data_IF_087563677664
#
_entry.id   IF_087563677664
#
_cell.length_a   1.000
_cell.length_b   1.000
_cell.length_c   1.000
_cell.angle_alpha   90.00
_cell.angle_beta   90.00
_cell.angle_gamma   90.00
#
_symmetry.space_group_name_H-M   'P 1'
#
loop_
_entity.id
_entity.type
_entity.pdbx_description
1 polymer ?
#
# COMPACT_ATOMS: atom_id res chain seq x y z
N UNK A 1 -16.74 -48.18 22.43
CA UNK A 1 -15.38 -49.24 22.45
C UNK A 1 -15.69 -49.25 20.65
N UNK A 2 -15.60 -48.18 19.94
CA UNK A 2 -15.73 -48.36 18.07
C UNK A 2 -15.56 -47.68 17.01
N UNK A 3 -14.10 -46.61 17.68
CA UNK A 3 -13.98 -45.56 16.67
C UNK A 3 -12.83 -46.09 16.40
N UNK A 4 -12.19 -46.95 16.76
CA UNK A 4 -10.42 -47.74 16.23
C UNK A 4 -10.90 -48.59 15.01
N UNK A 5 -12.02 -48.63 14.56
CA UNK A 5 -11.86 -49.80 13.21
C UNK A 5 -12.35 -48.89 12.09
N UNK A 6 -12.46 -47.57 11.86
CA UNK A 6 -12.91 -46.66 10.45
C UNK A 6 -11.49 -46.14 10.13
N UNK A 7 -10.24 -45.81 11.14
CA UNK A 7 -9.26 -45.20 10.49
C UNK A 7 -8.62 -46.35 9.93
N UNK A 8 -8.19 -47.40 9.80
CA UNK A 8 -7.65 -48.28 9.42
C UNK A 8 -8.07 -48.75 7.83
N UNK A 9 -9.55 -48.91 7.68
CA UNK A 9 -10.20 -48.59 6.63
C UNK A 9 -10.08 -47.69 5.44
N UNK A 10 -9.96 -46.39 6.06
CA UNK A 10 -9.49 -45.12 4.94
C UNK A 10 -7.78 -45.67 4.56
N UNK A 11 -7.20 -45.71 5.18
CA UNK A 11 -5.61 -46.23 5.09
C UNK A 11 -5.17 -47.19 3.75
N UNK A 12 -5.90 -48.10 3.85
CA UNK A 12 -6.50 -49.55 3.70
C UNK A 12 -6.87 -48.85 1.71
N UNK A 13 -7.94 -47.99 1.64
CA UNK A 13 -8.59 -47.84 0.65
C UNK A 13 -7.74 -46.70 -0.07
N UNK A 14 -7.10 -45.74 0.28
CA UNK A 14 -6.03 -44.58 -0.14
C UNK A 14 -4.95 -45.51 -0.74
N UNK A 15 -4.26 -46.55 -0.19
CA UNK A 15 -3.48 -47.35 -1.06
C UNK A 15 -3.52 -47.97 -1.90
N UNK A 16 -4.60 -48.46 -1.72
CA UNK A 16 -4.88 -49.63 -3.37
C UNK A 16 -4.72 -48.57 -4.37
N UNK A 17 -6.02 -47.35 -4.18
CA UNK A 17 -6.47 -46.44 -5.30
C UNK A 17 -4.63 -45.52 -5.70
N UNK A 18 -3.71 -45.28 -4.54
CA UNK A 18 -2.88 -45.43 -5.74
C UNK A 18 -1.62 -46.21 -6.08
N UNK A 19 -2.26 -47.51 -5.95
CA UNK A 19 -1.26 -48.39 -6.60
C UNK A 19 -1.64 -48.82 -8.00
N UNK A 20 -3.23 -48.85 -8.19
CA UNK A 20 -3.99 -48.53 -9.78
C UNK A 20 -4.39 -47.16 -10.63
N UNK A 21 -3.53 -46.43 -9.62
CA UNK A 21 -3.28 -45.49 -10.72
C UNK A 21 -1.87 -44.84 -11.38
N UNK A 22 -0.95 -46.12 -10.96
CA UNK A 22 0.16 -45.75 -11.46
C UNK A 22 0.62 -45.64 -12.61
N UNK A 23 -0.80 -45.77 -13.84
CA UNK A 23 -0.42 -45.63 -15.58
C UNK A 23 -1.33 -44.60 -16.14
N UNK A 24 -2.02 -43.59 -15.30
CA UNK A 24 -2.70 -42.68 -15.74
C UNK A 24 -2.38 -41.47 -15.42
N UNK A 25 -1.79 -40.47 -16.12
CA UNK A 25 -2.12 -39.05 -15.89
C UNK A 25 -2.84 -38.42 -15.05
N UNK A 26 -2.76 -38.46 -13.78
CA UNK A 26 -4.13 -37.83 -13.05
C UNK A 26 -5.56 -38.26 -13.17
N UNK A 27 -6.19 -38.71 -11.96
CA UNK A 27 -7.77 -38.63 -12.01
C UNK A 27 -7.50 -36.86 -11.52
N UNK A 28 -8.90 -36.50 -11.42
CA UNK A 28 -9.01 -34.82 -11.07
C UNK A 28 -9.53 -35.22 -9.59
N UNK A 29 -8.10 -34.42 -9.23
CA UNK A 29 -7.93 -34.18 -7.54
C UNK A 29 -8.73 -32.94 -7.81
N UNK A 30 -9.87 -32.33 -6.52
CA UNK A 30 -10.59 -31.40 -6.16
C UNK A 30 -9.23 -30.61 -6.22
N UNK A 31 -8.79 -29.58 -7.09
CA UNK A 31 -7.85 -28.58 -6.05
C UNK A 31 -8.67 -27.26 -5.33
N UNK A 32 -8.61 -27.67 -3.64
CA UNK A 32 -8.91 -26.27 -3.00
C UNK A 32 -8.56 -25.30 -3.19
N UNK A 33 -8.82 -24.11 -3.75
CA UNK A 33 -8.34 -23.09 -3.93
C UNK A 33 -8.22 -22.29 -2.76
N UNK A 34 -6.65 -21.98 -2.08
CA UNK A 34 -6.71 -20.71 -1.21
C UNK A 34 -7.24 -19.94 -1.47
N UNK A 35 -8.69 -19.59 -1.02
CA UNK A 35 -9.23 -18.38 -1.14
C UNK A 35 -8.70 -17.09 0.14
N UNK A 36 -7.24 -17.76 0.65
CA UNK A 36 -7.20 -17.49 2.05
C UNK A 36 -5.86 -16.59 1.99
N UNK A 37 -5.40 -15.67 1.16
CA UNK A 37 -4.46 -14.98 0.99
C UNK A 37 -4.12 -14.07 -0.15
N UNK A 38 -5.30 -13.05 -0.24
CA UNK A 38 -5.49 -11.97 -1.17
C UNK A 38 -6.66 -11.98 -1.96
N UNK A 39 -7.92 -11.59 -1.38
CA UNK A 39 -9.11 -10.59 -2.46
C UNK A 39 -9.33 -11.27 -3.83
N UNK A 40 -10.76 -12.12 -4.17
CA UNK A 40 -11.26 -12.32 -5.04
C UNK A 40 -11.64 -10.46 -5.23
N UNK A 41 -11.41 -10.46 -6.88
CA UNK A 41 -11.25 -9.09 -7.27
C UNK A 41 -13.04 -8.73 -7.40
N UNK A 42 -13.71 -8.53 -6.19
CA UNK A 42 -14.76 -7.67 -6.16
C UNK A 42 -14.46 -6.50 -7.26
N UNK A 43 -16.06 -6.51 -8.22
CA UNK A 43 -15.87 -4.85 -9.16
C UNK A 43 -15.45 -3.96 -8.04
N UNK A 44 -14.33 -2.95 -8.16
CA UNK A 44 -14.32 -1.36 -7.71
C UNK A 44 -15.63 -0.78 -7.89
N UNK A 45 -16.07 -0.97 -6.51
CA UNK A 45 -17.07 0.05 -6.75
C UNK A 45 -16.57 1.27 -6.87
N UNK A 46 -18.06 2.23 -7.83
CA UNK A 46 -17.66 3.36 -8.42
C UNK A 46 -17.15 4.65 -7.52
N UNK A 47 -17.29 3.95 -6.14
CA UNK A 47 -16.98 4.76 -5.55
C UNK A 47 -14.91 5.09 -5.26
N UNK A 48 -14.55 3.61 -5.12
CA UNK A 48 -13.23 3.44 -5.30
C UNK A 48 -12.44 4.15 -6.45
N UNK A 49 -12.98 3.62 -7.57
CA UNK A 49 -12.75 4.15 -8.71
C UNK A 49 -12.61 6.28 -8.52
N UNK A 50 -13.82 6.65 -8.11
CA UNK A 50 -13.75 7.81 -8.24
C UNK A 50 -12.82 8.55 -6.92
N UNK A 51 -12.93 7.71 -5.51
CA UNK A 51 -11.91 8.13 -5.13
C UNK A 51 -10.53 8.26 -5.51
N UNK A 52 -10.04 6.79 -6.31
CA UNK A 52 -8.63 6.94 -7.05
C UNK A 52 -8.09 8.55 -7.69
N UNK A 53 -9.56 8.71 -8.51
CA UNK A 53 -9.39 10.00 -9.71
C UNK A 53 -9.42 11.01 -8.64
N UNK A 54 -10.09 11.31 -7.81
CA UNK A 54 -10.30 12.46 -6.27
C UNK A 54 -8.70 12.70 -5.61
N UNK A 55 -8.09 11.29 -5.62
CA UNK A 55 -6.50 11.54 -4.83
C UNK A 55 -5.75 11.81 -6.24
N UNK A 56 -6.00 11.38 -6.99
CA UNK A 56 -5.01 11.41 -8.08
C UNK A 56 -4.60 12.96 -8.26
N UNK A 57 -6.16 13.83 -8.26
CA UNK A 57 -6.40 15.13 -9.04
C UNK A 57 -5.67 16.38 -7.39
N UNK A 58 -5.81 15.37 -6.57
CA UNK A 58 -5.36 16.38 -5.11
C UNK A 58 -3.78 16.38 -5.36
N UNK A 59 -3.29 15.06 -5.38
CA UNK A 59 -1.98 14.90 -5.51
C UNK A 59 -1.33 15.95 -6.54
N UNK A 60 -1.72 16.32 -7.73
CA UNK A 60 -1.24 17.04 -8.71
C UNK A 60 -1.54 18.39 -8.40
N UNK A 61 -2.82 18.48 -8.04
CA UNK A 61 -3.27 20.20 -7.43
C UNK A 61 -1.64 20.58 -6.32
N UNK A 62 -1.59 19.83 -5.22
CA UNK A 62 -1.09 19.86 -3.65
C UNK A 62 0.25 19.80 -4.54
N UNK A 63 0.67 19.21 -5.30
CA UNK A 63 2.86 19.13 -6.14
C UNK A 63 2.91 20.42 -7.00
N UNK A 64 1.76 21.09 -7.79
CA UNK A 64 1.70 22.32 -7.92
C UNK A 64 1.51 23.61 -7.02
N UNK A 65 1.09 23.52 -6.15
CA UNK A 65 1.26 24.41 -5.01
C UNK A 65 2.02 24.50 -4.02
N UNK A 66 2.74 23.03 -4.10
CA UNK A 66 3.83 23.06 -2.86
C UNK A 66 5.07 23.53 -3.60
N UNK A 67 5.08 23.58 -5.49
CA UNK A 67 6.12 23.91 -5.87
C UNK A 67 5.97 25.20 -5.86
N UNK A 68 5.09 26.01 -6.08
CA UNK A 68 4.24 27.78 -6.02
C UNK A 68 4.15 28.22 -4.81
N UNK A 69 4.58 27.53 -4.23
CA UNK A 69 4.39 28.03 -2.03
C UNK A 69 5.68 27.79 -1.64
N UNK A 70 6.95 27.24 -2.36
CA UNK A 70 7.91 26.82 -2.35
C UNK A 70 8.05 25.96 -0.87
N UNK A 71 6.82 25.01 -0.68
CA UNK A 71 6.54 24.77 0.48
C UNK A 71 7.01 23.05 0.22
N UNK A 72 8.29 22.54 1.19
CA UNK A 72 8.84 21.14 0.92
C UNK A 72 7.82 19.88 1.61
N UNK A 73 7.20 20.30 2.45
CA UNK A 73 6.30 19.48 3.19
C UNK A 73 5.03 19.45 2.23
N UNK A 74 4.22 20.66 1.74
CA UNK A 74 3.23 19.97 0.19
C UNK A 74 3.63 19.19 -0.26
N UNK A 75 4.77 19.39 -0.88
CA UNK A 75 5.49 18.25 -2.35
C UNK A 75 5.66 16.88 -1.81
N UNK A 76 6.51 16.84 -0.57
CA UNK A 76 6.56 15.92 0.67
C UNK A 76 5.10 14.86 0.37
N UNK A 77 4.16 15.44 0.96
CA UNK A 77 3.19 15.15 1.14
C UNK A 77 1.81 14.58 0.23
N UNK A 78 2.22 15.26 -0.66
CA UNK A 78 1.41 14.50 -2.39
C UNK A 78 2.14 13.63 -2.58
N UNK A 79 3.74 13.44 -2.52
CA UNK A 79 4.61 12.12 -2.81
C UNK A 79 4.25 10.98 -1.79
N UNK A 80 3.93 11.41 -0.89
CA UNK A 80 3.26 10.48 0.15
C UNK A 80 2.14 9.99 -0.27
N UNK A 81 1.23 10.95 -0.47
CA UNK A 81 -0.28 10.46 -0.95
C UNK A 81 -0.30 9.65 -1.70
N UNK A 82 0.54 10.17 -2.79
CA UNK A 82 1.14 9.12 -3.80
C UNK A 82 1.50 7.80 -4.49
N UNK A 83 2.07 7.67 -2.97
CA UNK A 83 2.94 5.98 -2.90
C UNK A 83 2.13 5.78 -2.05
N UNK A 84 1.24 6.33 -0.96
CA UNK A 84 0.07 5.02 -0.21
C UNK A 84 -1.46 4.85 -1.47
N UNK A 85 -1.41 6.27 -2.39
CA UNK A 85 -2.48 4.99 -3.33
C UNK A 85 -1.73 3.68 -4.31
N UNK A 86 -0.13 3.98 -4.62
CA UNK A 86 0.67 3.08 -5.38
C UNK A 86 0.53 1.40 -4.04
N UNK A 87 0.94 1.66 -3.39
CA UNK A 87 0.81 0.54 -2.09
C UNK A 87 -0.65 -0.07 -2.30
N UNK A 88 -1.43 0.58 -3.00
CA UNK A 88 -3.16 -0.41 -3.07
C UNK A 88 -3.20 -0.76 -4.16
N UNK A 89 -2.72 -0.87 -5.11
CA UNK A 89 -2.42 -1.34 -6.85
C UNK A 89 -2.47 -2.63 -6.97
N UNK A 90 -3.67 -3.64 -7.32
CA UNK A 90 -4.33 -4.76 -7.13
C UNK A 90 -3.42 -5.33 -8.19
N UNK A 91 -2.56 -6.17 -8.47
CA UNK A 91 -1.99 -6.74 -10.08
C UNK A 91 -3.51 -7.53 -10.12
N UNK A 92 -2.98 -7.43 -11.64
CA UNK A 92 -4.28 -8.53 -12.11
C UNK A 92 -3.69 -9.56 -12.62
N UNK A 93 -3.92 -10.76 -11.49
CA UNK A 93 -3.15 -12.47 -11.26
C UNK A 93 -3.85 -13.29 -12.40
N UNK A 94 -5.08 -12.71 -12.78
CA UNK A 94 -6.60 -13.19 -14.07
C UNK A 94 -5.17 -12.89 -15.65
N UNK A 95 -4.38 -11.82 -15.57
CA UNK A 95 -3.79 -11.75 -16.76
C UNK A 95 -2.59 -12.20 -17.57
N UNK A 96 -2.38 -12.20 -18.87
CA UNK A 96 -1.30 -13.09 -19.58
C UNK A 96 0.25 -12.88 -18.54
N UNK A 97 0.95 -13.69 -19.00
CA UNK A 97 2.33 -13.68 -17.56
C UNK A 97 3.06 -12.33 -18.13
N UNK A 98 2.70 -11.51 -19.67
CA UNK A 98 3.36 -11.06 -20.31
C UNK A 98 3.10 -9.54 -19.52
N UNK A 99 1.77 -9.68 -19.48
CA UNK A 99 0.84 -7.84 -18.86
C UNK A 99 0.58 -7.95 -17.37
N UNK A 100 1.29 -9.46 -16.97
CA UNK A 100 1.67 -9.64 -15.31
C UNK A 100 3.11 -8.40 -14.86
N UNK A 101 3.67 -8.99 -16.06
CA UNK A 101 5.48 -8.38 -15.84
C UNK A 101 5.43 -7.47 -15.93
N UNK A 102 4.54 -6.28 -16.92
CA UNK A 102 4.58 -5.19 -17.48
C UNK A 102 3.71 -4.75 -16.34
N UNK A 103 3.03 -4.85 -15.81
CA UNK A 103 2.48 -4.41 -14.05
C UNK A 103 3.54 -4.32 -13.48
N UNK A 104 4.17 -5.36 -13.01
CA UNK A 104 5.37 -5.91 -11.88
C UNK A 104 6.49 -4.63 -12.39
N UNK A 105 6.72 -4.58 -13.52
CA UNK A 105 7.72 -3.60 -14.32
C UNK A 105 7.51 -2.09 -13.92
N UNK A 106 6.26 -1.42 -14.68
CA UNK A 106 5.68 -0.50 -14.22
C UNK A 106 5.88 0.10 -12.76
N UNK A 107 5.30 -0.81 -11.87
CA UNK A 107 5.12 -0.39 -10.53
C UNK A 107 6.49 -0.51 -9.53
N UNK A 108 7.33 -1.31 -10.21
CA UNK A 108 9.14 -1.46 -9.66
C UNK A 108 9.77 0.03 -10.19
N UNK A 109 9.46 0.45 -11.86
CA UNK A 109 10.06 1.80 -11.53
C UNK A 109 9.42 3.13 -11.05
N UNK A 110 8.12 2.54 -11.06
CA UNK A 110 7.89 4.21 -9.93
C UNK A 110 7.97 3.87 -8.37
N UNK A 111 8.45 2.61 -8.05
CA UNK A 111 8.87 2.49 -6.67
C UNK A 111 10.55 3.28 -6.82
N UNK A 112 11.59 2.87 -7.96
CA UNK A 112 12.74 3.62 -7.91
C UNK A 112 12.68 5.39 -7.74
N UNK A 113 11.81 5.42 -8.55
CA UNK A 113 11.53 7.07 -8.74
C UNK A 113 10.95 7.95 -7.62
N UNK A 114 10.35 7.00 -6.56
CA UNK A 114 9.61 7.43 -4.72
C UNK A 114 11.33 7.47 -4.13
N UNK A 115 11.83 6.20 -4.44
CA UNK A 115 12.91 6.77 -3.86
C UNK A 115 14.04 7.59 -3.77
N UNK A 116 13.86 7.68 -5.13
CA UNK A 116 14.96 9.24 -5.75
C UNK A 116 14.65 10.28 -5.21
N UNK A 117 12.83 10.48 -5.15
CA UNK A 117 12.10 11.80 -4.60
C UNK A 117 12.71 11.52 -3.06
N UNK A 118 12.04 10.21 -2.12
CA UNK A 118 12.63 10.06 -0.68
C UNK A 118 14.27 11.02 -0.69
N UNK A 119 15.27 10.88 -1.25
CA UNK A 119 16.69 11.08 -1.62
C UNK A 119 16.77 12.32 -1.44
N UNK A 120 16.28 13.07 -2.31
CA UNK A 120 15.94 14.90 -2.54
C UNK A 120 15.43 15.38 -1.56
N UNK A 121 14.06 14.78 -1.02
CA UNK A 121 13.79 15.53 0.15
C UNK A 121 14.40 15.56 1.37
N UNK A 122 15.14 14.45 1.41
CA UNK A 122 16.33 14.45 2.62
C UNK A 122 17.33 15.61 2.58
N UNK A 123 17.93 15.55 1.36
CA UNK A 123 18.90 16.11 1.18
C UNK A 123 18.32 17.85 1.11
N UNK A 124 17.31 17.98 0.32
CA UNK A 124 16.65 19.29 -0.13
C UNK A 124 16.43 19.97 1.99
N UNK A 125 15.65 19.12 1.98
CA UNK A 125 15.55 19.43 3.93
C UNK A 125 16.85 19.42 4.42
N UNK A 126 17.87 19.14 4.44
CA UNK A 126 18.96 19.04 4.74
C UNK A 126 19.77 20.68 4.71
N UNK A 127 19.86 21.09 3.24
CA UNK A 127 20.45 22.10 2.96
C UNK A 127 19.21 23.49 3.71
N UNK A 128 18.39 23.06 3.56
CA UNK A 128 17.20 24.20 4.20
C UNK A 128 17.22 24.50 5.43
N UNK A 129 17.75 23.23 6.13
CA UNK A 129 17.59 23.06 7.35
C UNK A 129 19.30 23.57 7.46
N UNK A 130 20.16 23.75 7.02
CA UNK A 130 21.34 24.22 7.12
C UNK A 130 21.34 25.70 6.27
N UNK A 131 20.62 26.29 5.81
CA UNK A 131 21.26 27.77 5.57
C UNK A 131 20.04 28.58 6.38
N UNK A 132 18.99 28.27 6.54
CA UNK A 132 17.26 28.71 7.10
C UNK A 132 16.82 29.98 6.27
N UNK A 133 18.00 29.85 4.93
CA UNK A 133 17.65 30.84 3.92
C UNK A 133 16.21 30.89 3.22
N UNK A 134 15.37 30.66 3.58
CA UNK A 134 13.95 30.62 2.30
C UNK A 134 13.05 30.97 3.21
N UNK A 135 11.71 31.14 1.94
CA UNK A 135 10.48 31.84 2.50
C UNK A 135 9.23 31.31 2.04
N UNK A 136 8.64 30.66 2.42
CA UNK A 136 7.08 30.22 2.41
C UNK A 136 6.22 30.77 2.04
N UNK A 137 5.52 30.80 0.93
CA UNK A 137 3.97 31.36 0.64
C UNK A 137 2.53 30.85 1.65
N UNK A 138 2.44 31.50 2.25
CA UNK A 138 1.59 31.11 3.67
C UNK A 138 0.22 31.18 2.83
N UNK A 139 0.07 31.91 1.67
CA UNK A 139 -1.21 31.84 1.23
C UNK A 139 -0.95 30.54 0.33
N UNK A 140 -0.26 30.01 -0.76
CA UNK A 140 -0.46 28.57 -1.40
C UNK A 140 -0.40 27.63 -0.12
N UNK A 141 0.50 27.63 1.02
CA UNK A 141 0.48 26.96 2.30
C UNK A 141 -0.71 26.03 2.63
N UNK A 142 -1.44 27.50 2.92
CA UNK A 142 -2.76 27.26 3.74
C UNK A 142 -3.62 26.69 2.95
N UNK A 143 -3.58 27.03 1.15
CA UNK A 143 -4.60 26.53 0.19
C UNK A 143 -4.10 24.98 0.32
N UNK A 144 -2.88 24.31 -0.28
CA UNK A 144 -2.20 23.01 -0.12
C UNK A 144 -2.91 22.05 0.88
N UNK A 145 -2.60 22.97 2.27
CA UNK A 145 -2.40 22.08 3.72
C UNK A 145 -4.35 21.97 3.80
N UNK A 146 -5.47 22.69 3.79
CA UNK A 146 -6.54 22.33 3.51
C UNK A 146 -7.07 21.44 2.02
N UNK A 147 -6.24 21.27 0.77
CA UNK A 147 -6.61 20.54 0.02
C UNK A 147 -5.64 18.64 0.97
N UNK A 148 -4.55 18.87 1.14
CA UNK A 148 -3.81 17.66 1.78
C UNK A 148 -4.89 17.08 2.80
N UNK A 149 -5.95 17.81 3.73
CA UNK A 149 -6.35 17.23 4.97
C UNK A 149 -7.62 16.36 4.31
N UNK A 150 -8.23 17.17 2.88
CA UNK A 150 -9.27 16.76 2.68
C UNK A 150 -9.06 15.18 1.74
N UNK A 151 -7.65 15.21 1.18
CA UNK A 151 -7.34 13.62 0.45
C UNK A 151 -6.83 12.99 1.79
N UNK A 152 -6.25 13.31 3.22
CA UNK A 152 -5.67 12.22 4.11
C UNK A 152 -7.30 11.73 4.74
N UNK A 153 -8.18 12.47 4.87
CA UNK A 153 -9.52 12.51 5.46
C UNK A 153 -10.06 10.93 4.82
N UNK A 154 -10.20 11.37 3.44
CA UNK A 154 -11.09 10.69 2.30
C UNK A 154 -10.48 9.29 2.51
N UNK A 155 -9.08 9.15 2.09
CA UNK A 155 -8.04 7.84 2.37
C UNK A 155 -9.03 7.36 3.65
N UNK A 156 -8.29 8.14 5.17
CA UNK A 156 -8.74 7.16 5.97
C UNK A 156 -9.97 6.68 6.34
N UNK A 157 -11.33 7.11 6.18
CA UNK A 157 -12.69 7.04 5.87
C UNK A 157 -12.39 5.83 5.18
N UNK A 158 -11.57 5.48 3.49
CA UNK A 158 -11.58 4.73 2.74
C UNK A 158 -11.35 3.14 3.06
N UNK A 159 -9.86 3.68 4.01
CA UNK A 159 -9.24 2.72 4.87
C UNK A 159 -10.19 1.76 5.89
N UNK A 160 -11.05 2.73 6.82
CA UNK A 160 -11.66 2.39 7.61
C UNK A 160 -12.92 1.64 6.96
N UNK A 161 -13.17 1.82 5.73
CA UNK A 161 -14.26 1.36 5.38
C UNK A 161 -14.17 -0.16 4.75
N UNK A 162 -12.55 -0.43 4.21
CA UNK A 162 -12.39 -1.78 3.15
C UNK A 162 -12.08 -2.75 5.46
N UNK A 163 -11.38 -1.80 5.77
CA UNK A 163 -10.81 -2.68 7.21
C UNK A 163 -12.29 -3.13 7.80
N UNK A 164 -13.56 -2.68 8.10
CA UNK A 164 -15.22 -3.30 8.06
C UNK A 164 -15.41 -4.27 7.78
N UNK A 165 -15.57 -3.54 6.16
CA UNK A 165 -15.99 -5.32 5.71
C UNK A 165 -15.30 -6.67 5.31
N UNK A 166 -13.83 -6.59 5.41
CA UNK A 166 -13.29 -7.82 5.72
C UNK A 166 -13.67 -8.77 6.69
N UNK A 167 -14.84 -8.73 7.07
CA UNK A 167 -15.57 -10.27 8.23
C UNK A 167 -15.10 -11.96 8.13
N UNK A 168 -14.46 -12.07 7.24
CA UNK A 168 -14.43 -13.18 6.47
C UNK A 168 -13.42 -14.18 7.48
N UNK A 169 -14.42 -14.91 8.54
CA UNK A 169 -14.03 -16.37 8.92
C UNK A 169 -12.42 -16.89 8.88
N UNK A 170 -11.04 -16.29 9.18
CA UNK A 170 -10.12 -16.89 9.51
C UNK A 170 -9.33 -16.14 10.66
N UNK A 171 -9.17 -16.50 12.05
CA UNK A 171 -8.52 -15.45 13.12
C UNK A 171 -7.45 -15.20 12.80
N UNK A 172 -6.59 -16.22 12.32
CA UNK A 172 -5.34 -16.02 12.41
C UNK A 172 -4.46 -15.33 11.23
N UNK A 173 -5.06 -15.70 9.67
CA UNK A 173 -4.45 -14.70 8.70
C UNK A 173 -5.24 -13.01 8.98
N UNK A 174 -6.38 -13.42 10.27
CA UNK A 174 -7.05 -11.93 9.94
C UNK A 174 -6.53 -10.63 11.02
N UNK A 175 -5.31 -11.45 11.69
CA UNK A 175 -4.29 -10.26 12.64
C UNK A 175 -3.59 -10.06 11.72
N UNK A 176 -3.08 -10.89 11.02
CA UNK A 176 -1.65 -9.80 10.36
C UNK A 176 -2.28 -9.01 9.42
N UNK A 177 -3.31 -9.64 8.20
CA UNK A 177 -3.61 -8.25 7.17
C UNK A 177 -4.28 -7.09 8.25
N UNK A 178 -5.08 -6.96 8.97
CA UNK A 178 -5.59 -5.81 10.00
C UNK A 178 -4.95 -5.11 10.60
N UNK A 179 -3.80 -5.76 11.16
CA UNK A 179 -2.85 -5.15 11.71
C UNK A 179 -1.68 -4.25 10.75
N UNK A 180 -1.57 -4.58 9.14
CA UNK A 180 -0.68 -3.77 8.66
C UNK A 180 -1.87 -2.99 7.98
N UNK A 181 -3.33 -2.90 7.48
CA UNK A 181 -4.35 -2.12 6.98
C UNK A 181 -4.20 -1.09 8.32
N UNK A 182 -4.73 -1.17 9.62
CA UNK A 182 -4.97 -0.74 10.73
C UNK A 182 -3.83 0.72 10.73
N UNK A 183 -2.56 -0.08 10.95
CA UNK A 183 -1.39 0.63 11.11
C UNK A 183 -1.00 1.58 9.85
N UNK A 184 -1.40 1.57 8.32
CA UNK A 184 -1.33 1.91 7.39
C UNK A 184 -2.28 3.43 7.31
N UNK A 185 -3.41 3.02 7.59
CA UNK A 185 -4.89 3.90 7.68
C UNK A 185 -4.48 4.74 8.80
N UNK A 186 -4.73 4.10 9.76
CA UNK A 186 -4.32 5.21 11.49
C UNK A 186 -3.16 5.30 11.62
N UNK A 187 -2.09 5.12 11.75
CA UNK A 187 -0.72 5.67 11.96
C UNK A 187 -0.14 6.18 10.75
N UNK A 188 -0.30 6.01 9.77
CA UNK A 188 0.40 7.35 8.43
C UNK A 188 -1.00 7.90 8.52
N UNK A 189 -2.14 8.11 8.30
CA UNK A 189 -2.75 9.20 7.84
C UNK A 189 -3.11 9.76 9.15
N UNK A 190 -2.96 9.57 10.35
CA UNK A 190 -2.68 10.19 11.41
C UNK A 190 -1.38 11.17 12.19
N UNK A 191 -0.29 10.67 11.31
CA UNK A 191 0.94 11.59 11.13
C UNK A 191 0.55 12.45 10.18
N UNK A 192 0.26 12.46 8.93
CA UNK A 192 -0.03 13.43 7.96
C UNK A 192 -0.70 14.55 8.43
N UNK A 193 -1.70 14.30 10.01
CA UNK A 193 -2.15 16.12 10.89
C UNK A 193 -0.83 16.70 11.18
N UNK A 194 0.46 16.22 10.99
CA UNK A 194 1.61 16.99 11.11
C UNK A 194 1.55 18.17 10.13
N UNK A 195 1.34 17.71 9.08
CA UNK A 195 1.59 18.64 7.63
C UNK A 195 0.55 19.97 8.43
N UNK A 196 -0.82 19.25 8.48
CA UNK A 196 -1.55 20.73 9.08
C UNK A 196 -1.02 21.51 10.65
N UNK A 197 -0.34 20.39 11.70
CA UNK A 197 0.02 21.66 12.74
C UNK A 197 1.25 22.63 12.31
N UNK A 198 2.30 22.27 11.16
CA UNK A 198 3.38 22.59 10.88
C UNK A 198 3.01 23.84 9.82
N UNK A 199 1.82 23.73 8.82
CA UNK A 199 1.32 24.55 8.32
C UNK A 199 0.72 25.85 9.30
N UNK A 200 0.34 25.23 10.24
CA UNK A 200 -0.54 26.17 11.35
C UNK A 200 0.31 26.97 11.71
N UNK A 201 1.68 26.35 12.45
CA UNK A 201 2.94 27.03 12.89
C UNK A 201 3.55 28.00 12.08
N UNK A 202 3.98 27.93 11.00
CA UNK A 202 4.26 28.91 10.16
C UNK A 202 3.13 30.25 9.52
N UNK A 203 1.95 29.73 9.25
CA UNK A 203 1.01 31.18 9.10
C UNK A 203 0.88 31.51 10.44
N UNK A 204 0.65 31.41 11.42
CA UNK A 204 0.33 32.08 13.06
C UNK A 204 2.18 32.75 12.87
N UNK A 205 3.19 32.27 13.07
CA UNK A 205 4.23 32.92 12.77
C UNK A 205 5.42 32.47 11.84
N UNK A 206 5.88 33.17 11.10
CA UNK A 206 6.47 33.11 10.05
C UNK A 206 7.96 32.54 10.41
N UNK A 207 8.63 33.15 12.01
CA UNK A 207 9.83 32.57 12.35
C UNK A 207 10.02 30.87 12.51
N UNK A 208 9.08 30.26 12.50
CA UNK A 208 8.93 28.91 12.09
C UNK A 208 8.75 28.03 11.14
N UNK A 209 9.74 28.35 10.01
CA UNK A 209 10.05 27.92 9.20
C UNK A 209 10.68 26.61 8.79
N UNK A 210 11.64 26.11 9.76
CA UNK A 210 12.00 24.77 11.10
C UNK A 210 10.87 23.87 10.88
N UNK A 211 9.08 23.99 11.03
CA UNK A 211 8.65 23.27 11.18
C UNK A 211 8.61 22.74 9.71
N UNK A 212 8.65 23.29 8.34
CA UNK A 212 8.37 22.83 7.20
C UNK A 212 9.59 21.77 7.12
N UNK A 213 10.75 21.38 7.53
CA UNK A 213 11.88 21.04 7.53
C UNK A 213 11.34 19.61 8.48
N UNK A 214 11.34 19.58 9.42
CA UNK A 214 11.14 19.26 10.11
C UNK A 214 9.80 18.09 9.84
N UNK A 215 8.76 18.80 9.66
CA UNK A 215 8.06 17.65 8.52
C UNK A 215 7.54 16.89 7.62
N UNK A 216 9.06 17.47 6.62
CA UNK A 216 9.24 16.81 5.46
C UNK A 216 10.12 15.78 5.83
N UNK A 217 10.77 15.84 7.31
CA UNK A 217 11.77 14.90 7.11
C UNK A 217 10.50 13.68 8.00
N UNK A 218 9.61 13.81 8.62
CA UNK A 218 8.74 13.34 9.04
C UNK A 218 7.97 12.12 8.18
N UNK A 219 7.02 13.02 6.80
CA UNK A 219 6.74 12.51 6.01
C UNK A 219 7.64 11.68 5.30
N UNK A 220 9.22 12.00 4.73
CA UNK A 220 9.83 11.40 4.24
C UNK A 220 10.11 9.79 4.85
N UNK A 221 10.08 9.68 6.02
CA UNK A 221 9.97 8.26 7.05
C UNK A 221 8.94 7.84 6.70
N UNK A 222 7.71 8.27 6.29
CA UNK A 222 6.50 7.46 5.76
C UNK A 222 6.41 7.19 4.26
N UNK A 223 7.29 7.85 3.57
CA UNK A 223 7.69 7.43 1.91
C UNK A 223 8.39 6.34 1.66
N UNK A 224 9.67 6.64 2.51
CA UNK A 224 10.36 5.13 2.70
C UNK A 224 9.52 3.75 3.40
N UNK A 225 8.40 4.14 4.08
CA UNK A 225 7.75 3.01 4.54
C UNK A 225 6.63 2.47 3.43
N UNK A 226 6.09 3.15 3.10
CA UNK A 226 5.90 2.82 1.59
C UNK A 226 6.58 1.96 0.46
N UNK A 227 7.94 2.54 0.33
CA UNK A 227 8.61 2.16 -0.40
C UNK A 227 9.03 0.59 -0.50
N UNK A 228 9.26 0.23 0.74
CA UNK A 228 9.16 -0.75 1.84
C UNK A 228 8.56 -1.44 1.16
N UNK A 229 7.48 -1.21 1.78
CA UNK A 229 5.95 -1.94 1.79
C UNK A 229 5.36 -2.26 0.32
N UNK A 230 5.58 -1.85 -1.03
CA UNK A 230 5.22 -1.86 -2.42
C UNK A 230 6.87 -2.74 -2.77
N UNK A 231 8.25 -2.65 -2.44
CA UNK A 231 9.15 -3.18 -2.80
C UNK A 231 8.72 -4.71 -1.88
N UNK A 232 8.17 -4.99 -0.94
CA UNK A 232 8.00 -6.15 -0.58
C UNK A 232 6.88 -6.87 -1.47
N UNK A 233 5.67 -6.34 -1.62
CA UNK A 233 4.65 -6.92 -3.04
C UNK A 233 5.29 -7.44 -4.05
N UNK A 234 5.97 -6.28 -4.75
CA UNK A 234 6.87 -6.29 -5.94
C UNK A 234 7.53 -7.73 -5.75
N UNK A 235 8.10 -8.13 -4.87
CA UNK A 235 9.29 -9.00 -4.33
C UNK A 235 8.09 -10.83 -4.42
N UNK A 236 7.17 -10.90 -3.96
CA UNK A 236 5.98 -11.14 -4.08
C UNK A 236 5.63 -11.85 -5.21
N UNK A 237 4.66 -11.14 -5.59
CA UNK A 237 4.37 -11.16 -6.99
C UNK A 237 5.10 -11.82 -8.22
N UNK A 238 6.79 -10.81 -8.28
CA UNK A 238 7.52 -11.74 -9.08
C UNK A 238 7.70 -13.38 -8.78
N UNK A 239 8.37 -13.46 -7.89
CA UNK A 239 8.13 -14.83 -7.30
C UNK A 239 7.09 -15.69 -7.60
N UNK A 240 5.78 -15.36 -7.27
CA UNK A 240 4.58 -15.85 -7.67
C UNK A 240 4.69 -15.90 -9.49
N UNK A 241 4.99 -15.24 -10.49
CA UNK A 241 5.49 -14.84 -11.43
C UNK A 241 5.88 -16.27 -12.29
N UNK A 242 6.81 -16.46 -11.32
CA UNK A 242 8.06 -17.47 -12.04
C UNK A 242 8.00 -18.78 -11.01
N UNK A 243 7.60 -18.93 -9.73
CA UNK A 243 7.08 -20.07 -9.73
C UNK A 243 5.35 -20.11 -8.67
N UNK A 244 4.99 -20.70 -9.79
CA UNK A 244 2.93 -20.83 -10.37
C UNK A 244 2.81 -21.77 -9.29
N UNK A 245 3.68 -22.60 -9.06
CA UNK A 245 3.54 -24.37 -8.51
C UNK A 245 3.66 -23.95 -6.86
N UNK A 246 4.27 -23.23 -6.79
CA UNK A 246 4.72 -22.90 -4.73
C UNK A 246 3.42 -22.40 -4.35
N UNK A 247 2.36 -21.72 -5.34
CA UNK A 247 1.20 -20.97 -4.83
C UNK A 247 0.29 -22.10 -3.85
N UNK A 248 0.56 -23.39 -4.40
CA UNK A 248 -0.11 -24.95 -3.49
C UNK A 248 0.66 -24.90 -2.47
N UNK A 249 0.11 -24.89 -0.59
CA UNK A 249 0.98 -25.59 -0.47
C UNK A 249 0.28 -27.65 -0.37
N UNK A 250 1.65 -28.08 -0.37
CA UNK A 250 0.96 -29.48 -0.26
C UNK A 250 0.42 -29.99 0.84
N UNK A 251 -0.51 -30.90 0.35
CA UNK A 251 -1.80 -31.53 1.22
C UNK A 251 -1.23 -32.17 2.56
#
# INVERSE_FOLDING_TARGET
>A
MTEEKDEYGTIVVARVAMEENMFNPQPDIPRIRNDSTHSYQQPESMLEKLNTYYTLAVVIAQLTIGVLGNSLTLVADATRIFADHLELFQYDRAATPGKRLTEIITVGITNVILFLLFVAFLLTASGRAATMEFDINRLYLSIGTAMAMTANTLQTLCHFRTWQRERSYHSSLYTGSKRNQLMHGFVYHFIAYFVLVSSLLIIVNKDYLIADVITTYATSLLILANISSIGYQLYHEYFSLEHPQDEYEPI
#
